data_IF_188119001887
#
_entry.id   IF_188119001887
#
_cell.length_a   1.000
_cell.length_b   1.000
_cell.length_c   1.000
_cell.angle_alpha   90.00
_cell.angle_beta   90.00
_cell.angle_gamma   90.00
#
_symmetry.space_group_name_H-M   'P 1'
#
loop_
_entity.id
_entity.type
_entity.pdbx_description
1 polymer ?
#
# COMPACT_ATOMS: atom_id res chain seq x y z
N UNK A 1 10.58 -75.75 -32.52
CA UNK A 1 10.85 -75.67 -31.28
C UNK A 1 11.30 -73.91 -31.05
N UNK A 2 10.08 -73.56 -30.35
CA UNK A 2 8.42 -73.33 -30.34
C UNK A 2 7.85 -72.24 -30.46
N UNK A 3 7.10 -71.49 -31.83
CA UNK A 3 5.94 -71.12 -31.28
C UNK A 3 5.57 -69.38 -30.94
N UNK A 4 4.92 -68.90 -31.70
CA UNK A 4 3.33 -68.48 -31.76
C UNK A 4 2.97 -67.30 -30.38
N UNK A 5 2.19 -66.07 -31.05
CA UNK A 5 0.75 -66.03 -31.75
C UNK A 5 0.90 -64.66 -31.17
N UNK A 6 0.22 -63.48 -32.59
CA UNK A 6 -0.90 -63.67 -32.66
C UNK A 6 -1.79 -62.89 -31.55
N UNK A 7 -3.00 -62.08 -31.99
CA UNK A 7 -4.09 -61.46 -31.37
C UNK A 7 -4.10 -60.69 -30.77
N UNK A 8 -5.09 -59.62 -30.90
CA UNK A 8 -6.35 -58.47 -30.65
C UNK A 8 -6.13 -58.11 -29.58
N UNK A 9 -7.36 -57.08 -29.23
CA UNK A 9 -8.37 -56.90 -30.42
C UNK A 9 -8.65 -55.01 -29.51
N UNK A 10 -9.72 -54.48 -30.21
CA UNK A 10 -10.75 -53.77 -30.54
C UNK A 10 -11.16 -53.11 -28.97
N UNK A 11 -11.48 -51.90 -28.57
CA UNK A 11 -12.49 -51.64 -28.30
C UNK A 11 -12.74 -49.93 -28.48
N UNK A 12 -13.37 -49.51 -29.77
CA UNK A 12 -14.28 -48.18 -29.75
C UNK A 12 -15.24 -47.65 -27.93
N UNK A 13 -15.07 -47.10 -27.55
CA UNK A 13 -16.34 -46.51 -26.87
C UNK A 13 -16.15 -44.87 -27.12
N UNK A 14 -17.65 -44.75 -27.85
CA UNK A 14 -17.78 -43.28 -27.98
C UNK A 14 -18.01 -42.72 -26.72
N UNK A 15 -17.50 -41.90 -25.94
CA UNK A 15 -17.52 -41.01 -24.63
C UNK A 15 -17.26 -39.21 -25.00
N UNK A 16 -18.78 -39.09 -25.61
CA UNK A 16 -19.60 -37.78 -25.55
C UNK A 16 -19.25 -37.10 -24.04
N UNK A 17 -18.11 -36.59 -23.90
CA UNK A 17 -17.50 -35.87 -22.69
C UNK A 17 -17.60 -34.58 -22.79
N UNK A 18 -19.01 -33.70 -23.07
CA UNK A 18 -18.92 -32.41 -22.04
C UNK A 18 -17.63 -31.96 -21.70
N UNK A 19 -16.60 -31.68 -22.49
CA UNK A 19 -14.96 -30.80 -21.80
C UNK A 19 -15.12 -29.48 -22.10
N UNK A 20 -16.14 -29.02 -21.32
CA UNK A 20 -16.42 -27.83 -20.94
C UNK A 20 -15.81 -27.20 -19.87
N UNK A 21 -14.03 -27.36 -19.88
CA UNK A 21 -13.13 -27.27 -19.32
C UNK A 21 -12.53 -26.17 -20.00
N UNK A 22 -13.40 -25.06 -19.51
CA UNK A 22 -12.86 -23.23 -20.00
C UNK A 22 -11.56 -23.50 -19.36
N UNK A 23 -10.37 -23.62 -20.06
CA UNK A 23 -9.26 -23.43 -19.56
C UNK A 23 -9.12 -21.89 -19.94
N UNK A 24 -8.99 -21.48 -18.84
CA UNK A 24 -8.85 -20.01 -18.76
C UNK A 24 -7.02 -20.12 -18.94
N UNK A 25 -6.79 -19.84 -20.24
CA UNK A 25 -5.90 -19.59 -20.70
C UNK A 25 -5.28 -18.49 -20.24
N UNK A 26 -4.66 -18.28 -19.65
CA UNK A 26 -3.57 -17.55 -18.86
C UNK A 26 -2.31 -17.45 -20.05
N UNK A 27 -2.26 -16.24 -20.53
CA UNK A 27 -1.03 -15.88 -21.69
C UNK A 27 -0.42 -15.88 -20.35
N UNK A 28 0.81 -17.26 -20.50
CA UNK A 28 2.06 -17.26 -19.11
C UNK A 28 2.95 -16.40 -19.53
N UNK A 29 3.29 -15.02 -19.38
CA UNK A 29 4.33 -13.71 -19.49
C UNK A 29 5.24 -14.27 -18.50
N UNK A 30 6.06 -15.25 -18.96
CA UNK A 30 7.31 -15.81 -17.89
C UNK A 30 7.20 -16.65 -17.22
N UNK A 31 7.94 -17.39 -16.87
CA UNK A 31 7.50 -18.97 -15.75
C UNK A 31 7.60 -18.14 -14.11
N UNK A 32 6.21 -17.96 -13.69
CA UNK A 32 6.04 -17.55 -12.09
C UNK A 32 6.14 -16.04 -12.04
N UNK A 33 5.72 -15.26 -12.98
CA UNK A 33 4.91 -14.14 -12.89
C UNK A 33 3.26 -14.43 -13.19
N UNK A 34 2.44 -13.66 -11.81
CA UNK A 34 0.84 -13.62 -11.91
C UNK A 34 0.79 -12.10 -12.61
N UNK A 35 0.08 -12.06 -13.89
CA UNK A 35 -0.26 -10.80 -14.05
C UNK A 35 -1.00 -10.10 -13.81
N UNK A 36 -2.00 -11.04 -12.77
CA UNK A 36 -3.19 -10.13 -12.47
C UNK A 36 -2.78 -9.20 -10.86
N UNK A 37 -2.05 -9.85 -10.38
CA UNK A 37 -1.10 -9.58 -9.06
C UNK A 37 -0.61 -7.97 -9.63
N UNK A 38 -0.12 -7.93 -10.27
CA UNK A 38 0.87 -6.80 -10.94
C UNK A 38 -0.17 -5.83 -11.40
N UNK A 39 -1.26 -6.60 -12.27
CA UNK A 39 -2.53 -5.10 -13.00
C UNK A 39 -2.84 -4.71 -11.50
N UNK A 40 -3.34 -5.32 -10.33
CA UNK A 40 -4.00 -4.81 -9.20
C UNK A 40 -2.84 -3.79 -8.72
N UNK A 41 -1.58 -4.05 -8.31
CA UNK A 41 -0.71 -3.31 -7.67
C UNK A 41 -1.00 -1.60 -8.48
N UNK A 42 -0.77 -2.11 -9.81
CA UNK A 42 -0.90 -0.90 -10.63
C UNK A 42 -2.52 0.19 -10.39
N UNK A 43 -3.38 -0.72 -10.42
CA UNK A 43 -4.40 0.02 -9.63
C UNK A 43 -4.58 0.23 -8.51
N UNK A 44 -3.50 -0.07 -7.46
CA UNK A 44 -4.39 -0.09 -6.15
C UNK A 44 -2.77 1.48 -6.17
N UNK A 45 -1.70 2.09 -7.08
CA UNK A 45 -0.47 2.45 -7.22
C UNK A 45 -1.79 3.68 -7.55
N UNK A 46 -2.79 4.00 -8.81
CA UNK A 46 -3.29 4.78 -9.59
C UNK A 46 -4.52 5.25 -8.61
N UNK A 47 -4.93 4.61 -7.39
CA UNK A 47 -5.80 4.99 -6.21
C UNK A 47 -5.30 5.57 -5.18
N UNK A 48 -3.88 5.38 -4.84
CA UNK A 48 -2.92 6.19 -4.07
C UNK A 48 -2.74 7.54 -4.72
N UNK A 49 -2.26 7.06 -5.64
CA UNK A 49 -1.87 8.33 -6.57
C UNK A 49 -2.57 10.03 -6.50
N UNK A 50 -3.90 9.17 -6.88
CA UNK A 50 -4.87 10.12 -7.04
C UNK A 50 -5.58 10.90 -5.98
N UNK A 51 -5.06 10.13 -4.67
CA UNK A 51 -6.08 10.87 -3.28
C UNK A 51 -4.70 11.67 -3.38
N UNK A 52 -3.24 11.55 -2.72
CA UNK A 52 -2.26 12.37 -2.86
C UNK A 52 -2.10 13.27 -4.43
N UNK A 53 -2.34 13.47 -5.04
CA UNK A 53 -2.55 14.81 -5.62
C UNK A 53 -2.49 16.05 -5.70
N UNK A 54 -3.55 15.84 -4.85
CA UNK A 54 -4.40 16.81 -3.93
C UNK A 54 -3.49 17.58 -2.78
N UNK A 55 -2.63 16.88 -2.55
CA UNK A 55 -1.28 17.44 -1.67
C UNK A 55 -0.47 18.70 -2.17
N UNK A 56 -0.24 18.63 -3.58
CA UNK A 56 0.21 18.77 -4.73
C UNK A 56 0.01 20.32 -4.66
N UNK A 57 -1.05 20.77 -4.51
CA UNK A 57 -1.83 22.22 -4.51
C UNK A 57 -2.06 22.59 -3.04
N UNK A 58 -2.34 21.76 -2.61
CA UNK A 58 -3.01 22.07 -1.02
C UNK A 58 -2.12 21.52 0.47
N UNK A 59 -1.02 20.91 0.18
CA UNK A 59 -0.08 20.39 1.61
C UNK A 59 -0.96 19.56 1.71
N UNK A 60 -0.80 19.52 3.05
CA UNK A 60 -1.24 18.56 3.98
C UNK A 60 -2.79 18.54 4.75
N UNK A 61 -3.71 19.95 4.16
CA UNK A 61 -4.43 20.57 4.29
C UNK A 61 -5.62 20.19 3.84
N UNK A 62 -7.07 20.17 4.18
CA UNK A 62 -8.08 19.57 3.83
C UNK A 62 -8.90 20.64 2.41
N UNK A 63 -8.82 19.85 1.55
CA UNK A 63 -9.17 21.10 -0.08
C UNK A 63 -10.73 22.12 0.21
N UNK A 64 -11.21 20.96 1.14
CA UNK A 64 -12.94 21.87 1.10
C UNK A 64 -12.81 22.83 2.04
N UNK A 65 -11.50 23.06 3.33
CA UNK A 65 -11.73 24.06 4.40
C UNK A 65 -11.33 25.85 3.59
N UNK A 66 -11.07 25.57 2.09
CA UNK A 66 -10.28 26.56 1.11
C UNK A 66 -10.73 26.30 -0.42
N UNK A 67 -11.83 26.01 -0.77
CA UNK A 67 -12.44 26.08 -1.90
C UNK A 67 -13.84 27.22 -1.61
N UNK A 68 -14.49 28.09 -2.39
CA UNK A 68 -15.27 28.93 -2.78
C UNK A 68 -16.80 28.56 -1.67
N UNK A 69 -17.09 29.53 -0.43
CA UNK A 69 -17.90 29.05 0.32
C UNK A 69 -19.30 29.98 -0.10
N UNK A 70 -20.51 29.22 -0.40
CA UNK A 70 -20.37 27.33 -0.48
C UNK A 70 -19.37 27.03 -1.66
N UNK A 71 -19.19 25.67 -1.55
CA UNK A 71 -18.96 25.07 -2.86
C UNK A 71 -19.95 24.42 -3.54
N UNK A 72 -20.28 24.75 -4.94
CA UNK A 72 -20.36 24.03 -5.64
C UNK A 72 -21.07 22.05 -5.30
N UNK A 73 -22.22 22.00 -6.26
CA UNK A 73 -22.41 21.02 -5.66
C UNK A 73 -21.96 19.69 -6.54
N UNK A 74 -21.19 20.03 -7.69
CA UNK A 74 -20.00 19.11 -8.68
C UNK A 74 -18.78 18.87 -7.44
N UNK A 75 -18.26 20.12 -7.09
CA UNK A 75 -17.32 20.07 -6.22
C UNK A 75 -17.59 19.23 -5.07
N UNK A 76 -18.63 19.56 -4.29
CA UNK A 76 -18.96 18.80 -3.23
C UNK A 76 -19.18 17.19 -3.60
N UNK A 77 -19.96 16.48 -4.76
CA UNK A 77 -19.97 15.37 -5.00
C UNK A 77 -18.57 14.29 -5.53
N UNK A 78 -17.85 15.22 -6.28
CA UNK A 78 -16.54 14.55 -6.68
C UNK A 78 -15.67 14.54 -4.98
N UNK A 79 -15.74 15.88 -3.55
CA UNK A 79 -15.06 15.56 -2.47
C UNK A 79 -15.61 14.15 -1.97
N UNK A 80 -17.56 14.36 -2.29
CA UNK A 80 -17.70 12.85 -1.52
C UNK A 80 -17.28 11.30 -2.04
N UNK A 81 -17.24 11.59 -2.98
CA UNK A 81 -16.72 10.26 -4.10
C UNK A 81 -15.45 10.03 -3.97
N UNK A 82 -14.49 10.85 -3.79
CA UNK A 82 -13.11 10.28 -3.42
C UNK A 82 -13.40 10.11 -2.16
N UNK A 83 -13.67 10.53 -1.05
CA UNK A 83 -13.62 10.22 0.31
C UNK A 83 -13.89 8.98 0.68
N UNK A 84 -15.02 8.78 0.44
CA UNK A 84 -15.74 7.67 0.60
C UNK A 84 -15.27 6.29 -0.16
N UNK A 85 -14.89 6.42 -1.80
CA UNK A 85 -14.47 5.31 -2.13
C UNK A 85 -13.00 5.54 -2.57
N UNK A 86 -12.00 6.72 -2.32
CA UNK A 86 -10.83 6.24 -2.85
C UNK A 86 -10.00 6.45 -1.21
N UNK A 87 -10.21 7.25 -0.55
CA UNK A 87 -9.57 7.29 0.77
C UNK A 87 -9.51 6.16 1.49
N UNK A 88 -8.48 6.10 2.13
CA UNK A 88 -7.86 4.69 3.04
C UNK A 88 -8.09 3.81 2.48
N UNK A 89 -9.13 3.34 0.97
CA UNK A 89 -9.34 2.39 0.63
C UNK A 89 -7.80 1.20 -0.43
N UNK A 90 -7.32 1.90 -0.78
CA UNK A 90 -6.04 1.63 -1.79
C UNK A 90 -4.76 1.13 -0.91
N UNK A 91 -4.67 1.72 0.14
CA UNK A 91 -3.42 1.61 0.71
C UNK A 91 -3.83 0.09 1.76
N UNK A 92 -4.92 -0.32 1.87
CA UNK A 92 -5.04 -1.82 2.18
C UNK A 92 -4.69 -2.86 1.35
N UNK A 93 -5.07 -2.85 -0.29
CA UNK A 93 -5.12 -3.38 -1.25
C UNK A 93 -3.77 -3.65 -1.62
N UNK A 94 -2.57 -2.11 -1.62
CA UNK A 94 -1.32 -2.38 -1.93
C UNK A 94 -1.08 -2.84 -0.79
N UNK A 95 -1.24 -3.12 0.55
CA UNK A 95 -0.27 -3.54 1.39
C UNK A 95 -0.70 -4.97 1.28
N UNK A 96 -1.57 -5.51 0.94
CA UNK A 96 -2.05 -6.98 0.74
C UNK A 96 -0.95 -7.79 -0.47
N UNK A 97 -1.31 -7.03 -1.48
CA UNK A 97 -0.65 -7.57 -2.70
C UNK A 97 1.13 -7.63 -2.30
N UNK A 98 1.44 -6.10 -1.86
CA UNK A 98 2.90 -6.42 -1.20
C UNK A 98 3.13 -7.09 -0.80
N UNK A 99 2.66 -7.83 0.43
CA UNK A 99 2.99 -8.87 1.39
C UNK A 99 3.11 -10.04 0.56
N UNK A 100 2.22 -10.44 -0.76
CA UNK A 100 1.64 -11.71 -1.56
C UNK A 100 2.52 -11.82 -2.50
N UNK A 101 3.24 -10.47 -2.85
CA UNK A 101 4.63 -10.10 -3.93
C UNK A 101 5.82 -10.53 -3.45
N UNK A 102 6.20 -10.04 -1.43
CA UNK A 102 7.36 -10.89 -0.62
C UNK A 102 7.52 -12.51 -0.85
N UNK A 103 6.39 -12.68 -0.61
CA UNK A 103 6.42 -14.27 -0.49
C UNK A 103 6.34 -15.32 -1.70
N UNK A 104 5.77 -14.38 -2.88
CA UNK A 104 6.32 -14.98 -4.10
C UNK A 104 7.53 -15.19 -4.42
N UNK A 105 8.35 -13.88 -4.21
CA UNK A 105 9.70 -13.56 -4.43
C UNK A 105 10.61 -14.35 -3.64
N UNK A 106 10.36 -14.42 -2.16
CA UNK A 106 11.13 -15.32 -1.41
C UNK A 106 10.91 -16.97 -2.01
N UNK A 107 9.89 -17.13 -2.30
CA UNK A 107 9.47 -18.80 -2.96
C UNK A 107 10.74 -19.00 -4.21
N UNK A 108 10.82 -17.56 -4.90
CA UNK A 108 10.99 -17.57 -6.46
C UNK A 108 12.68 -17.72 -6.08
N UNK A 109 13.43 -16.79 -5.07
CA UNK A 109 14.40 -16.70 -4.78
C UNK A 109 15.15 -18.18 -3.70
N UNK A 110 14.36 -18.57 -3.00
CA UNK A 110 14.99 -19.84 -2.48
C UNK A 110 15.26 -20.85 -4.03
N UNK A 111 13.88 -20.94 -4.90
CA UNK A 111 14.25 -21.95 -6.04
C UNK A 111 15.39 -21.91 -6.99
N UNK A 112 15.89 -20.60 -6.93
CA UNK A 112 17.02 -19.52 -8.08
C UNK A 112 18.64 -20.28 -7.20
N UNK A 113 18.34 -19.57 -6.14
CA UNK A 113 19.25 -20.72 -5.05
C UNK A 113 19.73 -21.54 -4.59
N UNK A 114 19.59 -22.94 -5.47
CA UNK A 114 18.87 -24.12 -5.54
C UNK A 114 18.81 -24.75 -3.50
N UNK A 115 17.76 -24.10 -3.30
CA UNK A 115 17.38 -24.15 -1.45
C UNK A 115 18.49 -23.49 -0.98
N UNK A 116 19.51 -22.90 -0.84
CA UNK A 116 20.80 -22.04 -0.29
C UNK A 116 19.58 -20.71 0.02
N UNK A 117 19.23 -21.06 2.16
CA UNK A 117 18.72 -20.32 2.60
C UNK A 117 19.26 -18.47 3.08
N UNK A 118 20.63 -18.92 3.07
CA UNK A 118 21.40 -17.88 3.47
C UNK A 118 21.20 -16.82 2.11
N UNK A 119 22.25 -17.47 0.77
CA UNK A 119 21.66 -16.66 -0.10
C UNK A 119 20.94 -16.33 -0.50
N UNK A 120 19.19 -16.67 -0.35
CA UNK A 120 18.13 -16.52 -1.17
C UNK A 120 17.92 -15.13 0.38
N UNK A 121 17.96 -15.31 1.20
CA UNK A 121 17.83 -14.28 2.45
C UNK A 121 18.56 -12.87 1.97
N UNK A 122 20.07 -13.38 1.72
CA UNK A 122 21.09 -11.70 1.02
C UNK A 122 20.52 -11.12 0.38
N UNK A 123 19.93 -12.17 -1.18
CA UNK A 123 19.12 -11.76 -2.15
C UNK A 123 17.90 -10.54 -2.08
N UNK A 124 17.75 -11.32 -1.17
CA UNK A 124 15.94 -10.64 -0.66
C UNK A 124 16.07 -9.30 0.47
N UNK A 125 16.97 -9.32 1.13
CA UNK A 125 17.48 -8.28 1.98
C UNK A 125 18.29 -6.76 1.11
N UNK A 126 19.07 -7.74 -0.15
CA UNK A 126 19.65 -6.43 -1.17
C UNK A 126 18.12 -5.40 -1.73
N UNK A 127 17.61 -6.51 -2.13
CA UNK A 127 16.07 -6.05 -2.94
C UNK A 127 15.56 -4.78 -2.33
N UNK A 128 15.28 -5.33 -1.01
CA UNK A 128 14.79 -3.99 -0.13
C UNK A 128 15.77 -3.22 0.31
N UNK A 129 17.10 -3.21 0.27
CA UNK A 129 17.87 -2.32 0.84
C UNK A 129 17.68 -1.07 -0.71
N UNK A 130 18.03 -1.63 -1.39
CA UNK A 130 17.34 -0.85 -2.80
C UNK A 130 15.86 -0.05 -2.77
N UNK A 131 15.06 -0.95 -2.55
CA UNK A 131 13.67 -0.42 -2.24
C UNK A 131 13.76 0.65 -1.61
N UNK A 132 14.40 0.34 0.12
CA UNK A 132 14.19 1.78 0.95
C UNK A 132 14.91 3.08 0.32
N UNK A 133 16.07 2.60 -0.17
CA UNK A 133 16.99 3.95 -1.03
C UNK A 133 16.62 4.56 -2.21
N UNK A 134 15.44 3.78 -2.35
CA UNK A 134 14.40 4.58 -3.65
C UNK A 134 13.22 5.20 -3.07
N UNK A 135 12.72 4.31 -1.86
CA UNK A 135 12.09 5.21 -0.93
C UNK A 135 12.28 6.33 -0.22
N UNK A 136 13.13 6.27 0.07
CA UNK A 136 13.90 7.77 0.89
C UNK A 136 14.27 9.05 -0.35
N UNK A 137 14.81 8.61 -1.20
CA UNK A 137 15.12 9.19 -2.90
C UNK A 137 13.62 9.96 -2.65
N UNK A 138 12.60 9.13 -3.17
CA UNK A 138 11.09 9.46 -3.36
C UNK A 138 10.48 10.65 -2.21
N UNK A 139 10.98 10.17 -0.90
CA UNK A 139 9.82 10.82 0.28
C UNK A 139 11.00 12.62 0.70
N UNK A 140 12.42 12.57 0.08
CA UNK A 140 13.25 13.18 0.09
C UNK A 140 12.67 14.63 -1.18
N UNK A 141 13.00 13.80 -2.46
CA UNK A 141 12.43 14.47 -3.62
C UNK A 141 11.85 14.81 -4.35
N UNK A 142 10.43 14.02 -4.00
CA UNK A 142 9.15 14.16 -4.67
C UNK A 142 8.17 14.53 -4.28
N UNK A 143 8.02 13.53 -3.30
CA UNK A 143 6.85 13.01 -2.05
C UNK A 143 6.95 13.00 -0.60
N UNK A 144 6.78 13.87 0.26
CA UNK A 144 6.77 12.91 1.87
C UNK A 144 6.31 12.25 2.42
N UNK A 145 4.83 12.40 1.72
CA UNK A 145 3.66 11.02 2.06
C UNK A 145 4.99 8.91 1.50
N UNK A 146 5.97 9.23 1.32
CA UNK A 146 6.38 8.31 0.58
C UNK A 146 5.99 6.87 1.63
N UNK A 147 5.29 5.90 0.47
CA UNK A 147 5.25 4.30 0.88
C UNK A 147 6.16 3.38 0.97
N UNK A 148 7.04 3.74 -0.08
CA UNK A 148 8.05 3.05 -0.55
C UNK A 148 8.81 2.14 0.51
N UNK A 149 9.18 3.46 1.44
CA UNK A 149 10.21 3.26 2.49
C UNK A 149 9.32 2.62 3.79
N UNK A 150 8.08 2.38 4.25
CA UNK A 150 7.57 2.60 4.96
C UNK A 150 7.41 0.19 4.82
N UNK A 151 7.19 0.04 3.43
CA UNK A 151 7.13 -1.32 3.07
C UNK A 151 8.18 -1.75 2.77
N UNK A 152 9.13 -1.36 2.81
CA UNK A 152 11.30 -1.78 2.71
C UNK A 152 11.42 -2.13 4.10
N UNK A 153 11.23 -1.14 4.88
CA UNK A 153 11.23 -1.73 6.39
C UNK A 153 10.29 -2.53 6.71
N UNK A 154 9.09 -2.72 6.66
CA UNK A 154 7.76 -3.78 7.18
C UNK A 154 8.94 -4.94 6.43
N UNK A 155 9.28 -5.21 5.34
CA UNK A 155 9.78 -5.98 4.36
C UNK A 155 10.64 -6.59 5.16
N UNK A 156 12.11 -5.76 5.57
CA UNK A 156 13.35 -5.87 6.41
C UNK A 156 12.68 -6.45 7.55
N UNK A 157 11.82 -6.11 8.70
CA UNK A 157 11.59 -6.25 9.56
C UNK A 157 11.10 -7.42 9.43
N UNK A 158 10.19 -7.56 8.44
CA UNK A 158 9.26 -9.07 8.27
C UNK A 158 10.78 -10.50 8.03
N UNK A 159 11.50 -9.76 7.05
CA UNK A 159 12.54 -10.78 7.11
C UNK A 159 13.83 -11.38 8.57
N UNK A 160 13.77 -10.04 8.90
CA UNK A 160 14.15 -10.09 10.53
C UNK A 160 13.82 -11.15 11.89
N UNK A 161 12.54 -10.80 11.57
CA UNK A 161 11.26 -11.16 12.80
C UNK A 161 10.48 -11.97 11.72
N UNK A 162 11.22 -13.82 11.94
CA UNK A 162 10.09 -14.89 12.11
C UNK A 162 10.63 -15.53 13.00
N UNK A 163 9.61 -16.25 14.02
CA UNK A 163 8.53 -16.50 14.32
C UNK A 163 7.98 -16.02 15.56
N UNK A 164 9.22 -16.09 16.49
CA UNK A 164 9.04 -15.85 18.32
C UNK A 164 7.86 -14.85 18.74
N UNK A 165 7.30 -13.59 17.85
CA UNK A 165 6.43 -12.88 19.07
C UNK A 165 4.96 -12.41 18.11
N UNK A 166 4.26 -13.30 17.42
CA UNK A 166 3.03 -12.99 16.39
C UNK A 166 2.21 -12.28 17.27
N UNK A 167 2.10 -12.52 19.15
CA UNK A 167 1.01 -12.25 19.84
C UNK A 167 1.51 -10.32 20.33
N UNK A 168 2.76 -10.62 20.63
CA UNK A 168 3.64 -9.35 20.77
C UNK A 168 3.16 -7.98 19.72
N UNK A 169 3.19 -8.21 18.33
CA UNK A 169 3.01 -7.62 17.04
C UNK A 169 1.13 -7.30 16.98
N UNK A 170 0.25 -8.28 17.26
CA UNK A 170 -0.68 -7.84 17.28
C UNK A 170 -1.18 -7.01 18.93
N UNK A 171 -0.64 -7.31 20.10
CA UNK A 171 -0.95 -6.16 20.98
C UNK A 171 -0.67 -4.96 20.54
N UNK A 172 0.74 -5.13 19.85
CA UNK A 172 1.04 -3.75 19.50
C UNK A 172 0.33 -2.98 18.21
N UNK A 173 0.08 -3.38 17.66
CA UNK A 173 -0.55 -3.38 16.70
C UNK A 173 -2.44 -2.61 16.99
N UNK A 174 -2.77 -3.24 18.03
CA UNK A 174 -4.00 -2.47 18.62
C UNK A 174 -3.70 -1.20 19.46
N UNK A 175 -2.16 -1.38 20.19
CA UNK A 175 -2.22 -0.36 20.64
C UNK A 175 -2.04 1.06 19.70
N UNK A 176 -1.43 0.45 18.94
CA UNK A 176 -1.40 1.84 17.69
C UNK A 176 -2.49 2.53 17.26
N UNK A 177 -3.42 1.02 17.12
CA UNK A 177 -5.31 1.63 16.73
C UNK A 177 -5.94 2.43 17.95
N UNK A 178 -5.32 2.43 19.21
CA UNK A 178 -6.20 3.15 20.26
C UNK A 178 -5.83 4.07 19.98
N UNK A 179 -4.27 4.31 19.96
CA UNK A 179 -3.33 5.70 20.17
C UNK A 179 -3.92 6.58 18.75
N UNK A 180 -3.80 6.02 17.46
CA UNK A 180 -4.88 6.85 16.43
C UNK A 180 -5.96 7.20 16.54
N UNK A 181 -6.53 6.67 16.87
CA UNK A 181 -8.21 6.88 17.59
C UNK A 181 -8.18 8.02 18.26
N UNK A 182 -7.68 8.00 19.38
CA UNK A 182 -7.10 9.10 20.20
C UNK A 182 -6.95 9.99 19.94
N UNK A 183 -5.72 9.66 19.13
CA UNK A 183 -5.05 11.16 18.73
C UNK A 183 -5.87 11.82 17.09
N UNK A 184 -7.05 11.26 16.66
CA UNK A 184 -7.87 12.04 15.71
C UNK A 184 -9.22 12.29 16.55
N UNK A 185 -9.06 12.06 17.54
CA UNK A 185 -10.58 12.84 18.06
C UNK A 185 -10.36 13.30 19.26
N UNK A 186 -8.94 13.38 20.18
CA UNK A 186 -8.96 13.59 20.78
C UNK A 186 -8.30 15.49 21.05
N UNK A 187 -8.06 16.14 19.81
CA UNK A 187 -8.28 16.97 19.41
C UNK A 187 -9.13 17.74 18.72
N UNK A 188 -10.05 17.65 18.51
CA UNK A 188 -11.23 17.36 18.08
C UNK A 188 -12.59 18.03 19.36
N UNK A 189 -12.15 17.14 20.43
CA UNK A 189 -13.24 16.53 21.58
C UNK A 189 -12.33 18.13 22.14
N UNK A 190 -11.22 18.59 22.66
CA UNK A 190 -10.39 19.78 23.17
C UNK A 190 -10.69 20.67 22.32
N UNK A 191 -10.88 20.67 21.36
CA UNK A 191 -11.91 22.25 20.84
C UNK A 191 -12.49 22.66 20.58
N UNK A 192 -13.55 21.43 20.46
CA UNK A 192 -14.93 21.62 20.87
C UNK A 192 -15.15 22.16 22.58
N UNK A 193 -14.68 21.59 23.25
CA UNK A 193 -14.44 21.76 24.77
C UNK A 193 -14.22 22.72 25.23
N UNK A 194 -13.01 23.46 24.74
CA UNK A 194 -12.17 24.94 25.01
C UNK A 194 -13.11 25.76 24.11
N UNK A 195 -13.92 25.63 23.46
CA UNK A 195 -14.73 26.59 22.59
C UNK A 195 -14.06 27.53 21.71
N UNK A 196 -12.48 26.80 21.60
CA UNK A 196 -11.15 27.47 20.27
C UNK A 196 -12.33 26.75 18.83
N UNK A 197 -13.22 27.77 18.24
CA UNK A 197 -13.76 27.51 17.21
C UNK A 197 -12.64 29.07 16.56
N UNK A 198 -12.10 28.53 15.70
CA UNK A 198 -11.59 29.29 14.71
C UNK A 198 -12.67 30.19 13.85
N UNK A 199 -12.99 31.29 13.91
CA UNK A 199 -14.28 31.87 12.76
C UNK A 199 -13.94 31.47 11.45
N UNK A 200 -14.86 31.01 10.99
CA UNK A 200 -14.71 30.00 9.36
C UNK A 200 -14.67 31.20 8.10
N UNK A 201 -14.51 32.30 8.88
CA UNK A 201 -14.82 33.43 7.70
C UNK A 201 -13.32 33.79 7.08
N UNK A 202 -12.07 33.26 7.46
CA UNK A 202 -10.83 33.37 7.15
C UNK A 202 -9.83 32.36 7.17
N UNK A 203 -9.32 31.73 5.97
CA UNK A 203 -8.47 31.52 5.54
C UNK A 203 -7.16 31.42 6.60
N UNK A 204 -6.54 30.44 7.12
CA UNK A 204 -5.01 30.48 7.86
C UNK A 204 -3.90 31.39 6.75
N UNK A 205 -3.27 32.20 7.36
CA UNK A 205 -2.53 33.19 6.59
C UNK A 205 -1.24 31.80 6.02
N UNK A 206 -1.09 30.97 6.64
CA UNK A 206 -0.04 29.55 6.57
C UNK A 206 -0.45 29.14 5.68
N UNK A 207 -2.29 28.75 5.30
CA UNK A 207 -2.67 28.25 4.14
C UNK A 207 -2.62 28.98 3.00
N UNK A 208 -2.70 30.42 2.85
CA UNK A 208 -2.54 31.05 1.62
C UNK A 208 -0.95 31.00 1.42
N UNK A 209 -0.17 31.48 2.66
CA UNK A 209 1.19 31.20 1.87
C UNK A 209 1.80 29.79 1.40
N UNK A 210 1.49 28.92 2.40
CA UNK A 210 1.64 27.40 1.00
C UNK A 210 1.10 27.28 0.44
N UNK A 211 -0.30 27.87 0.09
CA UNK A 211 -1.04 27.58 -1.28
C UNK A 211 -0.24 28.02 -2.77
N UNK A 212 0.42 29.26 -2.02
CA UNK A 212 0.86 30.45 -3.48
C UNK A 212 2.59 29.48 -3.59
N UNK A 213 3.09 28.95 -2.62
CA UNK A 213 4.71 28.17 -2.77
C UNK A 213 4.34 26.82 -3.90
N UNK A 214 2.69 26.12 -3.56
CA UNK A 214 2.70 25.03 -4.34
C UNK A 214 2.07 25.51 -5.87
N UNK A 215 1.63 26.70 -6.22
CA UNK A 215 1.09 26.85 -7.59
C UNK A 215 2.40 28.43 -8.23
N UNK A 216 3.18 28.40 -7.38
CA UNK A 216 3.57 29.40 -7.66
C UNK A 216 5.75 29.24 -8.02
N UNK A 217 5.73 28.95 -6.75
CA UNK A 217 7.08 28.71 -6.36
C UNK A 217 7.85 27.11 -7.45
N UNK A 218 9.00 27.78 -7.34
CA UNK A 218 10.29 26.54 -7.69
C UNK A 218 10.22 25.47 -7.15
N UNK A 219 10.83 24.27 -7.73
CA UNK A 219 10.68 22.99 -7.08
C UNK A 219 11.05 22.04 -6.01
N UNK A 220 12.26 23.26 -6.01
CA UNK A 220 12.47 23.22 -4.25
C UNK A 220 12.20 23.52 -3.45
N UNK A 221 11.54 25.06 -3.40
CA UNK A 221 10.87 25.89 -2.12
C UNK A 221 9.27 24.49 -2.09
N UNK A 222 8.91 24.28 -3.19
CA UNK A 222 7.61 23.56 -2.97
C UNK A 222 7.95 22.58 -2.21
N UNK A 223 9.33 21.44 -2.52
CA UNK A 223 10.16 20.16 -1.47
C UNK A 223 10.10 20.97 0.05
N UNK A 224 10.35 22.04 0.65
CA UNK A 224 10.88 22.27 1.46
C UNK A 224 9.64 22.85 2.15
N UNK A 225 8.33 23.56 1.29
CA UNK A 225 6.90 23.66 2.24
C UNK A 225 6.48 22.19 2.78
N UNK A 226 6.23 20.92 1.78
CA UNK A 226 5.90 19.57 2.26
C UNK A 226 6.75 19.25 3.22
N UNK A 227 7.75 19.22 3.77
CA UNK A 227 8.55 19.24 4.42
C UNK A 227 8.29 19.81 5.80
N UNK A 228 7.24 21.37 6.04
CA UNK A 228 7.27 21.41 6.87
C UNK A 228 5.75 21.24 7.08
N UNK A 229 4.94 21.01 6.19
CA UNK A 229 3.05 20.57 6.18
C UNK A 229 3.35 19.25 6.49
N UNK A 230 3.67 18.44 6.04
CA UNK A 230 3.81 16.95 6.09
C UNK A 230 3.99 16.45 7.20
N UNK A 231 5.85 17.08 7.94
CA UNK A 231 6.44 16.34 9.18
C UNK A 231 5.35 15.99 10.21
N UNK A 232 4.39 16.27 10.26
CA UNK A 232 3.75 16.32 11.94
C UNK A 232 2.83 15.43 11.69
N UNK A 233 2.56 14.93 10.26
CA UNK A 233 1.43 13.99 9.47
C UNK A 233 1.86 12.55 9.21
N UNK A 234 3.71 12.87 9.09
CA UNK A 234 4.45 11.64 9.36
C UNK A 234 4.20 11.09 10.43
N UNK A 235 4.94 11.83 11.50
CA UNK A 235 4.90 11.48 12.31
C UNK A 235 3.72 10.58 13.18
N UNK A 236 2.71 11.13 13.20
CA UNK A 236 1.01 10.91 13.25
C UNK A 236 1.08 9.45 12.62
N UNK A 237 0.95 9.29 10.96
CA UNK A 237 0.91 8.08 9.88
C UNK A 237 2.21 6.95 10.53
N UNK A 238 3.32 6.98 10.80
CA UNK A 238 4.44 6.14 11.97
C UNK A 238 3.51 5.30 13.05
N UNK A 239 3.09 6.08 13.35
CA UNK A 239 2.39 5.73 14.78
C UNK A 239 1.02 5.06 14.23
N UNK A 240 0.72 5.35 13.96
CA UNK A 240 -1.15 5.38 13.51
C UNK A 240 -1.16 3.99 12.55
N UNK A 241 -0.25 3.88 10.91
CA UNK A 241 -0.73 3.78 9.93
C UNK A 241 0.16 2.24 9.39
N UNK A 242 1.77 2.51 10.12
CA UNK A 242 2.58 1.10 10.30
C UNK A 242 2.41 -0.04 10.91
N UNK A 243 1.85 -0.11 11.81
CA UNK A 243 1.43 -1.03 12.79
C UNK A 243 0.26 -1.42 12.06
N UNK A 244 -0.50 -1.20 10.77
CA UNK A 244 -1.52 -2.15 10.14
C UNK A 244 -0.78 -2.55 9.22
N UNK A 245 0.11 -2.47 8.68
CA UNK A 245 0.78 -3.07 7.71
C UNK A 245 1.52 -4.54 8.05
N UNK A 246 1.81 -4.08 9.64
CA UNK A 246 2.75 -4.75 10.55
C UNK A 246 1.68 -6.56 10.59
N UNK A 247 0.05 -5.81 11.38
CA UNK A 247 -0.63 -6.52 11.42
C UNK A 247 -1.21 -7.63 10.21
N UNK A 248 -1.28 -6.93 9.60
CA UNK A 248 -1.62 -7.65 7.79
C UNK A 248 -0.75 -9.07 7.51
N UNK A 249 0.54 -8.39 7.41
CA UNK A 249 1.54 -9.52 6.65
C UNK A 249 1.57 -10.80 8.21
N UNK A 250 1.38 -10.33 9.45
CA UNK A 250 1.42 -11.31 10.24
C UNK A 250 0.49 -12.64 10.45
N UNK A 251 -0.89 -12.21 10.36
CA UNK A 251 -1.64 -12.93 10.15
C UNK A 251 -2.13 -14.14 9.34
N UNK A 252 -1.43 -14.08 8.27
CA UNK A 252 -0.99 -15.35 7.25
C UNK A 252 -1.11 -16.90 7.64
N UNK A 253 -0.02 -17.01 9.15
CA UNK A 253 0.63 -17.99 9.95
C UNK A 253 -0.86 -19.03 10.45
N UNK A 254 -1.75 -18.08 10.45
CA UNK A 254 -2.55 -19.21 11.11
C UNK A 254 -3.88 -19.92 10.17
N UNK A 255 -3.67 -19.18 8.77
CA UNK A 255 -4.57 -20.50 8.15
C UNK A 255 -3.88 -21.45 7.01
N UNK A 256 -2.70 -21.86 7.65
CA UNK A 256 -1.85 -23.23 6.92
C UNK A 256 -1.64 -24.32 7.82
#
# INVERSE_FOLDING_TARGET
MPVLRASANRTTSHGLGFGMCTAYRTRQGVPGRIEIIDALRGLALMGILQVNIQSFTWGAGEPLGYLDQPPGALESGVYFFQAAFLEGKFYPIFAFLFGVGIALQTRKLRRLNQGDARAAAAAYRRRLTVLLALGIAHGLLLFSGDVLSAYAICGLAFAAVVPSRLRALVVFTAWCWIAAVLSAFLPVVLVAALGIYEAPDQIPASVVYAHTIYCHAGFFAQIGQRWIDEAWQQVGGILTFWPQVFALIAQRRRLG
#
